data_IF_327668611831
#
_entry.id   IF_327668611831
#
_cell.length_a   1.000
_cell.length_b   1.000
_cell.length_c   1.000
_cell.angle_alpha   90.00
_cell.angle_beta   90.00
_cell.angle_gamma   90.00
#
_symmetry.space_group_name_H-M   'P 1'
#
loop_
_entity.id
_entity.type
_entity.pdbx_description
1 polymer ?
#
# COMPACT_ATOMS: atom_id res chain seq x y z
N UNK A 1 12.32 10.85 10.85
CA UNK A 1 11.59 11.08 9.42
C UNK A 1 11.66 10.90 8.21
N UNK A 2 11.21 10.04 7.27
CA UNK A 2 11.42 9.57 5.90
C UNK A 2 11.04 11.09 4.82
N UNK A 3 11.58 11.84 4.76
CA UNK A 3 11.43 12.98 3.83
C UNK A 3 11.85 12.26 2.41
N UNK A 4 10.87 12.51 0.88
CA UNK A 4 11.05 11.89 -0.27
C UNK A 4 11.41 12.95 -0.96
N UNK A 5 12.57 13.46 -1.90
CA UNK A 5 12.53 14.43 -2.88
C UNK A 5 11.98 13.31 -4.27
N UNK A 6 11.09 14.09 -5.02
CA UNK A 6 10.70 13.28 -6.68
C UNK A 6 11.02 14.35 -7.14
N UNK A 7 11.73 13.82 -7.93
CA UNK A 7 12.21 14.28 -9.11
C UNK A 7 11.43 13.97 -10.59
N UNK A 8 10.70 15.00 -11.11
CA UNK A 8 9.70 14.57 -12.31
C UNK A 8 10.79 14.93 -13.67
N UNK A 9 10.64 14.33 -14.47
CA UNK A 9 11.22 14.60 -15.69
C UNK A 9 10.49 14.65 -16.76
N UNK A 10 10.45 15.20 -17.43
CA UNK A 10 9.65 15.31 -18.53
C UNK A 10 10.16 15.47 -20.06
N UNK A 11 9.75 15.03 -20.77
CA UNK A 11 10.46 14.15 -21.88
C UNK A 11 9.89 15.41 -23.37
N UNK A 12 10.95 15.62 -23.91
CA UNK A 12 10.30 16.79 -25.53
C UNK A 12 9.42 15.64 -25.95
N UNK A 13 9.10 14.63 -26.11
CA UNK A 13 8.05 13.41 -26.49
C UNK A 13 7.92 12.47 -25.91
N UNK A 14 6.44 11.74 -26.13
CA UNK A 14 6.33 10.19 -25.13
C UNK A 14 6.78 9.20 -25.85
N UNK A 15 6.89 8.50 -24.38
CA UNK A 15 7.35 6.50 -24.88
C UNK A 15 5.85 6.16 -25.11
N UNK A 16 5.88 5.53 -26.66
CA UNK A 16 7.12 4.62 -27.35
C UNK A 16 6.80 5.89 -28.36
N UNK A 17 8.03 6.21 -29.17
CA UNK A 17 8.12 7.10 -30.21
C UNK A 17 9.17 6.46 -31.54
N UNK A 18 9.27 7.38 -32.16
CA UNK A 18 10.25 7.08 -33.12
C UNK A 18 12.31 6.65 -32.42
N UNK A 19 12.17 7.33 -31.41
CA UNK A 19 13.50 6.77 -30.59
C UNK A 19 13.19 5.49 -29.14
N UNK A 20 14.12 4.95 -28.91
CA UNK A 20 14.02 4.44 -27.35
C UNK A 20 14.11 5.54 -26.29
N UNK A 21 14.69 6.74 -26.53
CA UNK A 21 14.79 7.73 -25.75
C UNK A 21 15.14 9.04 -26.17
N UNK A 22 14.02 10.01 -25.25
CA UNK A 22 14.18 11.33 -25.72
C UNK A 22 14.94 12.43 -24.58
N UNK A 23 15.13 13.50 -25.24
CA UNK A 23 15.75 14.63 -24.35
C UNK A 23 14.65 15.16 -23.48
N UNK A 24 15.21 15.54 -21.74
CA UNK A 24 14.52 16.12 -21.52
C UNK A 24 14.39 17.18 -21.25
N UNK A 25 13.24 17.91 -21.38
CA UNK A 25 12.70 19.40 -21.81
C UNK A 25 12.57 19.61 -20.31
N UNK A 26 11.92 19.57 -18.96
CA UNK A 26 11.86 19.97 -18.46
C UNK A 26 12.15 19.27 -16.65
N UNK A 27 12.57 20.02 -15.54
CA UNK A 27 12.63 19.15 -14.33
C UNK A 27 12.54 19.82 -13.70
N UNK A 28 11.78 18.80 -12.40
CA UNK A 28 10.70 19.53 -11.63
C UNK A 28 11.31 18.80 -10.45
N UNK A 29 11.38 19.28 -9.36
CA UNK A 29 11.77 18.93 -7.84
C UNK A 29 10.81 18.69 -6.66
N UNK A 30 10.24 17.95 -6.12
CA UNK A 30 9.20 18.29 -4.74
C UNK A 30 9.58 17.48 -3.78
N UNK A 31 9.42 18.28 -2.62
CA UNK A 31 10.21 17.46 -1.50
C UNK A 31 8.68 17.13 -1.00
N UNK A 32 8.72 15.72 -0.57
CA UNK A 32 7.60 15.21 0.02
C UNK A 32 7.57 14.92 1.72
N UNK A 33 6.61 15.83 2.45
CA UNK A 33 6.28 15.64 3.92
C UNK A 33 6.43 13.63 4.20
N UNK A 34 7.05 13.22 5.20
CA UNK A 34 6.40 11.48 5.89
C UNK A 34 5.48 11.39 5.72
N UNK A 35 4.06 12.37 6.01
CA UNK A 35 2.71 12.31 6.15
C UNK A 35 2.47 11.94 4.69
N UNK A 36 2.74 12.81 3.80
CA UNK A 36 2.33 12.65 2.26
C UNK A 36 2.88 11.20 1.51
N UNK A 37 4.31 11.16 1.70
CA UNK A 37 5.02 9.54 1.68
C UNK A 37 4.21 8.27 1.91
N UNK A 38 3.47 8.54 3.11
CA UNK A 38 3.16 7.50 4.61
C UNK A 38 1.34 7.18 3.93
N UNK A 39 0.79 8.34 2.95
CA UNK A 39 -0.37 8.28 2.16
C UNK A 39 -0.13 7.71 0.57
N UNK A 40 0.77 8.34 0.39
CA UNK A 40 1.28 7.29 -0.99
C UNK A 40 1.60 5.92 -1.18
N UNK A 41 2.10 5.96 -0.36
CA UNK A 41 2.94 4.34 -0.04
C UNK A 41 1.59 3.22 -0.12
N UNK A 42 0.62 3.63 1.32
CA UNK A 42 -0.87 2.97 1.52
C UNK A 42 -1.70 3.00 0.42
N UNK A 43 -1.83 4.04 -0.78
CA UNK A 43 -2.56 4.07 -1.98
C UNK A 43 -2.23 3.24 -2.64
N UNK A 44 -0.91 3.30 -3.08
CA UNK A 44 0.19 2.19 -4.07
C UNK A 44 -0.11 0.70 -3.98
N UNK A 45 0.10 0.70 -2.16
CA UNK A 45 -0.15 -0.50 -1.52
C UNK A 45 -1.63 -1.14 -1.79
N UNK A 46 -2.69 -0.27 -1.78
CA UNK A 46 -4.05 -0.69 -1.68
C UNK A 46 -4.47 -1.24 -3.14
N UNK A 47 -3.33 -0.47 -4.00
CA UNK A 47 -3.83 -0.31 -5.52
C UNK A 47 -3.24 -1.93 -6.25
N UNK A 48 -2.29 -2.11 -5.50
CA UNK A 48 -1.58 -3.32 -5.49
C UNK A 48 -2.57 -4.58 -5.29
N UNK A 49 -2.72 -4.41 -4.52
CA UNK A 49 -3.87 -5.39 -3.77
C UNK A 49 -5.13 -5.63 -4.90
N UNK A 50 -5.81 -4.65 -4.87
CA UNK A 50 -6.85 -4.99 -5.93
C UNK A 50 -6.94 -5.26 -6.84
N UNK A 51 -5.50 -4.68 -7.79
CA UNK A 51 -4.75 -5.59 -8.64
C UNK A 51 -5.10 -6.96 -9.22
N UNK A 52 -4.16 -7.41 -7.37
CA UNK A 52 -3.79 -9.07 -7.65
C UNK A 52 -5.15 -9.73 -7.36
N UNK A 53 -5.87 -8.73 -6.21
CA UNK A 53 -7.84 -9.52 -6.09
C UNK A 53 -7.69 -9.82 -7.38
N UNK A 54 -8.04 -8.93 -8.36
CA UNK A 54 -8.83 -8.88 -9.47
C UNK A 54 -8.42 -9.77 -10.69
N UNK A 55 -7.25 -9.84 -10.94
CA UNK A 55 -6.31 -11.01 -11.66
C UNK A 55 -6.78 -12.34 -10.99
N UNK A 56 -6.30 -12.51 -9.53
CA UNK A 56 -6.99 -14.05 -9.06
C UNK A 56 -8.42 -14.09 -9.20
N UNK A 57 -9.30 -13.47 -8.89
CA UNK A 57 -10.67 -13.30 -8.98
C UNK A 57 -11.42 -14.09 -10.32
N UNK A 58 -10.60 -13.43 -11.48
CA UNK A 58 -10.94 -13.66 -13.04
C UNK A 58 -10.18 -14.98 -13.13
N UNK A 59 -9.72 -15.71 -12.44
CA UNK A 59 -8.36 -16.58 -13.07
C UNK A 59 -7.53 -16.02 -14.62
N UNK A 60 -7.12 -15.06 -14.07
CA UNK A 60 -6.02 -14.59 -14.91
C UNK A 60 -5.02 -14.47 -14.42
N UNK A 61 -4.48 -15.34 -12.82
CA UNK A 61 -3.12 -15.67 -12.45
C UNK A 61 -3.45 -17.65 -12.49
N UNK A 62 -1.93 -17.40 -13.16
CA UNK A 62 -1.93 -19.10 -13.09
C UNK A 62 -0.85 -19.20 -11.65
N UNK A 63 -0.42 -18.24 -11.42
CA UNK A 63 0.37 -18.62 -10.11
C UNK A 63 -0.40 -17.46 -8.48
N UNK A 64 -0.77 -17.98 -7.28
CA UNK A 64 -1.10 -17.51 -6.05
C UNK A 64 -0.07 -16.45 -5.25
N UNK A 65 1.14 -17.62 -5.61
CA UNK A 65 2.18 -16.54 -4.92
C UNK A 65 2.19 -15.12 -4.74
N UNK A 66 2.31 -14.30 -5.79
CA UNK A 66 2.32 -12.93 -5.66
C UNK A 66 0.99 -12.12 -4.74
N UNK A 67 -0.17 -12.85 -4.68
CA UNK A 67 -1.20 -12.16 -3.75
C UNK A 67 -1.19 -13.05 -2.07
N UNK A 68 -0.76 -13.84 -2.28
CA UNK A 68 -0.03 -14.39 -1.15
C UNK A 68 0.71 -13.99 -0.10
N UNK A 69 1.91 -13.08 -0.55
CA UNK A 69 3.23 -12.46 -0.65
C UNK A 69 3.03 -11.17 -0.95
N UNK A 70 1.56 -10.64 -0.89
CA UNK A 70 1.50 -9.33 -0.57
C UNK A 70 0.18 -9.23 0.64
N UNK A 71 -0.66 -10.17 0.98
CA UNK A 71 -1.31 -10.32 1.80
C UNK A 71 -0.74 -10.06 2.88
N UNK A 72 0.10 -11.43 2.77
CA UNK A 72 1.02 -11.92 4.32
C UNK A 72 2.16 -10.12 4.69
N UNK A 73 2.61 -9.60 3.35
CA UNK A 73 3.09 -8.67 3.88
C UNK A 73 3.00 -7.29 4.47
N UNK A 74 1.56 -6.93 4.14
CA UNK A 74 0.61 -5.78 4.69
C UNK A 74 0.13 -6.55 6.28
N UNK A 75 -0.12 -7.67 6.66
CA UNK A 75 -0.97 -8.38 7.50
C UNK A 75 -0.11 -9.24 8.34
N UNK A 76 0.99 -9.42 7.76
CA UNK A 76 2.44 -9.49 9.19
C UNK A 76 3.46 -8.65 8.83
N UNK A 77 3.08 -7.34 9.05
CA UNK A 77 4.06 -6.70 8.50
C UNK A 77 5.65 -6.13 10.04
N UNK A 78 6.13 -7.74 10.44
CA UNK A 78 7.10 -7.38 10.62
C UNK A 78 8.25 -6.71 10.87
N UNK A 79 8.99 -6.47 10.11
CA UNK A 79 9.81 -6.00 9.77
C UNK A 79 9.75 -3.99 9.37
N UNK A 80 8.68 -4.00 8.60
CA UNK A 80 7.98 -2.25 8.11
C UNK A 80 7.09 -1.67 9.23
N UNK A 81 6.82 -2.61 9.97
CA UNK A 81 6.20 -2.46 11.12
C UNK A 81 4.64 -1.84 11.08
N UNK A 82 4.54 -1.99 9.88
CA UNK A 82 2.91 -1.77 8.89
C UNK A 82 2.36 -0.61 9.60
N UNK A 83 0.96 -0.52 9.26
CA UNK A 83 -0.01 0.68 9.63
C UNK A 83 -0.05 0.81 11.20
N UNK A 84 0.72 0.48 11.79
CA UNK A 84 0.75 0.63 13.45
C UNK A 84 1.74 1.71 13.60
N UNK A 85 2.92 2.07 12.42
CA UNK A 85 3.91 3.24 12.75
C UNK A 85 3.14 4.29 11.97
N UNK A 86 2.07 3.98 11.12
CA UNK A 86 1.75 5.61 10.94
C UNK A 86 0.89 6.08 11.64
N UNK A 87 0.33 5.39 12.94
CA UNK A 87 -0.64 5.69 13.76
C UNK A 87 0.38 6.17 15.25
N UNK A 88 1.46 5.73 15.15
CA UNK A 88 2.09 6.24 16.21
C UNK A 88 3.12 7.32 15.71
N UNK A 89 3.42 7.61 14.48
CA UNK A 89 4.14 8.79 13.94
C UNK A 89 3.13 10.21 14.11
N UNK A 90 1.82 9.55 12.99
CA UNK A 90 0.95 10.54 12.87
C UNK A 90 -0.27 11.02 13.52
N UNK A 91 -0.77 10.18 14.68
CA UNK A 91 -2.29 9.93 15.47
C UNK A 91 -2.26 10.55 16.64
N UNK A 92 -1.13 10.71 17.12
CA UNK A 92 -0.52 11.42 18.59
C UNK A 92 -0.70 12.88 18.58
N UNK A 93 -1.33 13.17 19.85
CA UNK A 93 -1.70 14.21 20.27
C UNK A 93 -0.68 15.25 19.84
N UNK A 94 0.02 15.27 20.37
CA UNK A 94 1.61 16.21 20.03
C UNK A 94 1.61 16.64 18.37
N UNK A 95 1.57 15.35 17.55
CA UNK A 95 1.66 15.67 16.25
C UNK A 95 0.44 16.37 15.77
N UNK A 96 -0.62 16.23 16.29
CA UNK A 96 -2.06 17.03 15.74
C UNK A 96 -1.59 17.98 16.41
N UNK A 97 -1.45 18.70 17.60
CA UNK A 97 -1.44 20.14 17.98
C UNK A 97 -0.40 20.98 17.32
N UNK A 98 0.74 19.92 16.90
CA UNK A 98 1.63 21.09 16.39
C UNK A 98 1.54 21.51 14.88
N UNK A 99 0.48 20.71 14.25
CA UNK A 99 0.29 20.54 12.66
C UNK A 99 -1.31 20.59 12.54
N UNK A 100 -1.54 21.86 12.64
CA UNK A 100 -3.25 21.62 12.51
C UNK A 100 -3.29 21.74 10.58
N UNK A 101 -2.29 21.94 10.18
CA UNK A 101 -2.64 21.99 8.62
C UNK A 101 -2.55 20.76 8.16
N UNK A 102 -2.07 19.51 8.81
CA UNK A 102 -2.16 18.36 8.39
C UNK A 102 -3.40 17.74 8.45
N UNK A 103 -4.39 18.03 8.64
CA UNK A 103 -5.55 17.45 9.54
C UNK A 103 -6.34 16.56 8.45
N UNK A 104 -6.63 17.47 7.06
CA UNK A 104 -7.27 16.64 5.89
C UNK A 104 -6.10 15.67 5.50
N UNK A 105 -4.53 15.52 5.69
CA UNK A 105 -3.80 14.75 5.07
C UNK A 105 -3.94 13.21 6.31
N UNK A 106 -4.08 13.86 7.32
CA UNK A 106 -4.03 12.94 9.07
C UNK A 106 -5.49 12.00 8.40
N UNK A 107 -6.68 12.79 8.03
CA UNK A 107 -7.65 11.86 7.54
C UNK A 107 -8.25 11.15 6.80
N UNK A 108 -7.10 11.90 5.32
CA UNK A 108 -6.92 10.67 4.33
C UNK A 108 -6.26 9.30 4.79
N UNK A 109 -5.29 9.67 5.35
CA UNK A 109 -4.26 8.74 5.90
C UNK A 109 -5.28 7.06 6.52
N UNK A 110 -6.22 7.94 7.75
CA UNK A 110 -7.23 6.77 8.13
C UNK A 110 -7.95 6.38 7.63
N UNK A 111 -8.24 6.83 6.39
CA UNK A 111 -9.39 6.66 5.41
C UNK A 111 -9.03 5.16 4.90
N UNK A 112 -7.52 5.34 4.49
CA UNK A 112 -6.91 4.30 3.73
C UNK A 112 -6.74 3.36 4.64
N UNK A 113 -6.08 3.89 5.53
CA UNK A 113 -5.86 1.83 6.56
C UNK A 113 -7.50 1.48 6.44
N UNK A 114 -8.73 2.04 6.64
CA UNK A 114 -9.55 1.68 6.85
C UNK A 114 -10.24 0.76 5.54
N UNK A 115 -9.74 1.39 4.25
CA UNK A 115 -9.90 0.85 3.33
C UNK A 115 -8.78 -0.25 3.03
N UNK A 116 -7.85 -0.50 3.63
CA UNK A 116 -6.86 -1.45 3.33
C UNK A 116 -7.19 -2.74 3.79
N UNK A 117 -8.05 -2.50 5.48
CA UNK A 117 -8.36 -3.58 6.10
C UNK A 117 -10.34 -4.38 5.31
N UNK A 118 -10.58 -3.40 4.79
CA UNK A 118 -11.54 -4.05 3.80
C UNK A 118 -11.29 -4.81 2.58
N UNK A 119 -9.85 -4.34 1.70
CA UNK A 119 -9.63 -4.86 0.70
C UNK A 119 -8.84 -6.46 0.96
N UNK A 120 -7.78 -6.11 2.54
CA UNK A 120 -7.50 -7.15 3.12
C UNK A 120 -8.77 -8.18 3.35
N UNK A 121 -9.52 -8.38 4.04
CA UNK A 121 -10.50 -9.62 4.10
C UNK A 121 -11.22 -9.73 3.11
N UNK A 122 -11.73 -9.05 1.97
CA UNK A 122 -11.52 -9.53 0.65
C UNK A 122 -10.46 -10.35 -0.38
N UNK A 123 -9.45 -9.92 0.05
CA UNK A 123 -8.62 -10.62 -0.40
C UNK A 123 -8.09 -12.02 0.30
N UNK A 124 -8.86 -11.78 1.24
CA UNK A 124 -8.37 -13.52 2.07
C UNK A 124 -9.33 -14.25 1.74
N UNK A 125 -10.46 -13.54 1.39
CA UNK A 125 -11.92 -14.56 1.62
C UNK A 125 -11.66 -15.48 -0.10
N UNK A 126 -10.82 -14.39 -1.29
CA UNK A 126 -10.54 -14.37 -2.90
C UNK A 126 -9.65 -15.74 -2.13
N UNK A 127 -8.41 -15.76 -1.91
CA UNK A 127 -7.44 -16.61 -1.53
C UNK A 127 -7.28 -18.00 -0.53
N UNK A 128 -8.84 -18.11 -0.20
CA UNK A 128 -9.24 -18.98 0.47
C UNK A 128 -9.43 -20.00 -0.92
N UNK A 129 -10.31 -19.67 -1.45
CA UNK A 129 -11.01 -20.38 -2.54
C UNK A 129 -10.09 -20.67 -3.62
N UNK A 130 -8.79 -20.09 -3.57
CA UNK A 130 -7.57 -20.81 -4.69
C UNK A 130 -6.41 -21.58 -3.86
N UNK A 131 -6.26 -21.52 -2.47
CA UNK A 131 -5.26 -21.58 -1.77
C UNK A 131 -4.73 -22.91 -2.01
N UNK A 132 -3.76 -23.48 -2.72
CA UNK A 132 -3.08 -25.18 -2.59
C UNK A 132 -3.26 -25.15 -0.98
N UNK A 133 -3.33 -26.95 -0.89
CA UNK A 133 -3.57 -27.94 0.16
C UNK A 133 -2.43 -27.45 1.40
N UNK A 134 -1.06 -27.25 0.49
CA UNK A 134 -0.30 -27.58 1.03
C UNK A 134 0.23 -26.15 1.94
N UNK A 135 -0.45 -25.13 0.94
CA UNK A 135 -0.59 -23.24 1.51
C UNK A 135 -1.92 -22.91 2.65
N UNK A 136 -2.51 -24.23 3.35
CA UNK A 136 -3.81 -23.83 3.56
C UNK A 136 -3.31 -23.33 5.34
N UNK A 137 -1.91 -23.90 5.90
CA UNK A 137 -1.49 -23.71 7.34
C UNK A 137 -1.43 -21.97 7.50
N UNK A 138 -0.80 -21.78 5.72
CA UNK A 138 0.19 -20.25 6.31
C UNK A 138 -1.57 -19.40 6.17
N UNK A 139 -2.38 -20.02 4.95
CA UNK A 139 -4.15 -19.49 4.92
C UNK A 139 -3.82 -18.84 6.35
N UNK A 140 -4.56 -20.02 7.16
CA UNK A 140 -4.84 -19.88 8.11
C UNK A 140 -3.95 -18.58 9.56
N UNK A 141 -2.81 -18.68 9.42
CA UNK A 141 -1.87 -17.76 10.14
C UNK A 141 -2.46 -16.44 9.42
N UNK A 142 -2.86 -15.80 8.31
CA UNK A 142 -2.59 -15.06 7.79
C UNK A 142 -4.23 -14.62 8.19
N UNK A 143 -5.61 -15.48 8.31
CA UNK A 143 -6.57 -15.05 8.75
C UNK A 143 -6.64 -14.68 10.10
N UNK A 144 -5.73 -15.11 11.03
CA UNK A 144 -5.66 -14.88 12.58
C UNK A 144 -4.74 -13.72 12.59
N UNK A 145 -3.72 -13.32 12.06
CA UNK A 145 -3.18 -12.39 12.43
C UNK A 145 -3.89 -11.01 11.54
N UNK A 146 -4.51 -11.17 10.69
CA UNK A 146 -5.35 -9.97 10.12
C UNK A 146 -6.67 -9.47 10.94
N UNK A 147 -7.00 -10.81 11.90
CA UNK A 147 -8.35 -9.99 13.10
C UNK A 147 -7.48 -9.37 14.17
N UNK A 148 -6.52 -9.63 14.37
CA UNK A 148 -5.70 -8.77 15.30
C UNK A 148 -5.36 -7.40 15.08
N UNK A 149 -5.03 -7.61 13.52
CA UNK A 149 -4.65 -6.09 12.57
C UNK A 149 -5.67 -4.94 12.75
N UNK A 150 -6.99 -5.66 12.41
CA UNK A 150 -8.18 -5.24 12.12
C UNK A 150 -8.58 -4.77 13.47
N UNK A 151 -8.21 -5.06 14.46
CA UNK A 151 -8.67 -4.70 16.06
C UNK A 151 -8.25 -4.09 16.54
N UNK A 152 -6.70 -3.52 15.60
CA UNK A 152 -6.18 -2.14 16.64
C UNK A 152 -6.53 -0.73 15.51
N UNK A 153 -6.54 -1.27 14.56
CA UNK A 153 -7.26 -0.24 13.87
C UNK A 153 -8.14 1.11 14.16
#
# INVERSE_FOLDING_TARGET
>A
SLWVERTTLILVQSLPGISRWFEVEKREVVEMSPLENAIEVLENKNLQLRTLISQCQTRQMQNINPLTMCLNGVIDAAVNGGVARYQEAFFVKDYILNHPEDGEKITRLRELMLEQAQILEFGLAVHEKVVPQDMRPLHKKLVDQFFVMKSSL
#
